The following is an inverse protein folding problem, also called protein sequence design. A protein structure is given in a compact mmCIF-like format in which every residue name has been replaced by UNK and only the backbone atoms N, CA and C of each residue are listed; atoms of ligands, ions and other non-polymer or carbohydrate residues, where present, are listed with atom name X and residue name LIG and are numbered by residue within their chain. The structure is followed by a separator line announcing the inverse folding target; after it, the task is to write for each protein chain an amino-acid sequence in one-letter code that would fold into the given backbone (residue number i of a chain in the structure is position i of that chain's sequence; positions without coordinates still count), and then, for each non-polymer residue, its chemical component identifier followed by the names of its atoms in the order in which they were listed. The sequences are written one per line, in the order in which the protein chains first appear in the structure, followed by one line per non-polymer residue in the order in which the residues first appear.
data_IF_001687873981
#
_entry.id   IF_001687873981
#
_cell.length_a   1.000
_cell.length_b   1.000
_cell.length_c   1.000
_cell.angle_alpha   90.00
_cell.angle_beta   90.00
_cell.angle_gamma   90.00
#
_symmetry.space_group_name_H-M   'P 1'
#
loop_
_entity.id
_entity.type
_entity.pdbx_description
1 polymer ?
#
# COMPACT_ATOMS: atom_id res chain seq x y z
N UNK A 1 3.21 29.50 -15.33
CA UNK A 1 3.79 28.63 -16.17
C UNK A 1 3.07 27.07 -16.57
N UNK A 2 2.22 27.24 -17.04
CA UNK A 2 1.25 26.05 -16.93
C UNK A 2 0.37 25.88 -18.12
N UNK A 3 0.32 27.21 -19.18
CA UNK A 3 -0.87 27.58 -20.29
C UNK A 3 -0.14 27.32 -21.39
N UNK A 4 1.08 26.39 -21.76
CA UNK A 4 1.77 26.73 -22.60
C UNK A 4 1.70 25.01 -23.42
N UNK A 5 1.05 24.13 -22.56
CA UNK A 5 1.78 22.33 -23.05
C UNK A 5 0.18 21.96 -24.04
N UNK A 6 -0.78 22.91 -23.42
CA UNK A 6 -1.85 22.50 -24.30
C UNK A 6 -2.64 22.90 -25.91
N UNK A 7 -1.62 24.02 -25.57
CA UNK A 7 -1.64 24.52 -27.33
C UNK A 7 -1.41 24.10 -27.89
N UNK A 8 -0.32 23.08 -28.03
CA UNK A 8 0.62 21.91 -29.42
C UNK A 8 0.01 21.37 -30.13
N UNK A 9 -1.75 20.32 -29.35
CA UNK A 9 -1.74 19.38 -30.20
C UNK A 9 -3.68 19.53 -31.32
N UNK A 10 -3.63 20.76 -31.03
CA UNK A 10 -4.77 21.25 -32.01
C UNK A 10 -4.93 22.34 -33.05
N UNK A 11 -3.48 21.75 -33.85
CA UNK A 11 -3.25 22.70 -35.44
C UNK A 11 -4.22 21.99 -36.57
N UNK A 12 -5.74 22.60 -36.27
CA UNK A 12 -6.44 22.36 -37.24
C UNK A 12 -8.25 22.65 -37.36
N UNK A 13 -8.51 23.78 -36.74
CA UNK A 13 -9.75 24.64 -36.89
C UNK A 13 -9.94 25.19 -35.26
N UNK A 14 -10.08 26.28 -35.57
CA UNK A 14 -9.89 27.06 -34.71
C UNK A 14 -11.38 27.23 -33.98
N UNK A 15 -11.44 26.32 -32.70
CA UNK A 15 -12.80 26.53 -32.41
C UNK A 15 -13.86 27.47 -32.59
N UNK A 16 -15.04 27.01 -33.07
CA UNK A 16 -16.47 28.23 -33.46
C UNK A 16 -16.30 29.22 -31.92
N UNK A 17 -16.97 30.29 -31.72
CA UNK A 17 -17.28 30.97 -31.20
C UNK A 17 -18.42 30.21 -29.63
N UNK A 18 -19.26 29.31 -30.18
CA UNK A 18 -19.95 28.52 -29.39
C UNK A 18 -19.22 27.69 -28.85
N UNK A 19 -18.62 27.02 -29.29
CA UNK A 19 -17.69 26.18 -28.59
C UNK A 19 -16.61 26.60 -27.32
N UNK A 20 -16.37 27.64 -27.30
CA UNK A 20 -15.61 28.33 -26.11
C UNK A 20 -16.89 28.63 -25.02
N UNK A 21 -17.58 29.48 -25.74
CA UNK A 21 -19.25 29.52 -23.99
C UNK A 21 -19.47 27.99 -23.83
N UNK A 22 -19.41 26.93 -24.50
CA UNK A 22 -20.12 25.98 -23.71
C UNK A 22 -18.70 25.30 -23.33
N UNK A 23 -17.50 25.38 -23.41
CA UNK A 23 -16.67 24.83 -22.71
C UNK A 23 -16.37 25.70 -21.68
N UNK A 24 -16.76 27.40 -21.22
CA UNK A 24 -16.96 27.59 -20.05
C UNK A 24 -18.19 27.38 -19.32
N UNK A 25 -19.29 27.03 -19.56
CA UNK A 25 -20.45 26.48 -19.06
C UNK A 25 -19.60 25.00 -18.05
N UNK A 26 -19.52 24.48 -19.11
CA UNK A 26 -19.38 22.73 -18.27
C UNK A 26 -18.27 23.11 -16.95
N UNK A 27 -17.23 23.65 -17.27
CA UNK A 27 -15.88 24.29 -16.29
C UNK A 27 -16.41 24.74 -15.54
N UNK A 28 -17.57 25.86 -15.18
CA UNK A 28 -18.34 26.46 -14.35
C UNK A 28 -19.35 24.95 -13.73
N UNK A 29 -19.91 24.29 -14.59
CA UNK A 29 -20.30 23.10 -13.98
C UNK A 29 -19.15 22.39 -13.09
N UNK A 30 -18.13 21.95 -13.36
CA UNK A 30 -17.53 21.09 -13.12
C UNK A 30 -16.95 21.75 -11.27
N UNK A 31 -16.74 23.04 -11.60
CA UNK A 31 -16.24 24.00 -10.12
C UNK A 31 -17.23 23.76 -9.71
N UNK A 32 -18.57 24.05 -9.64
CA UNK A 32 -19.60 24.11 -8.81
C UNK A 32 -19.81 22.94 -8.34
N UNK A 33 -19.65 21.52 -8.47
CA UNK A 33 -19.86 20.22 -8.45
C UNK A 33 -18.31 19.44 -7.52
N UNK A 34 -17.65 20.64 -7.22
CA UNK A 34 -16.40 20.59 -6.84
C UNK A 34 -15.12 19.03 -7.62
N UNK A 35 -15.53 19.34 -8.61
CA UNK A 35 -15.01 18.27 -9.82
C UNK A 35 -13.61 19.14 -10.15
N UNK A 36 -12.39 19.04 -10.01
CA UNK A 36 -11.19 19.35 -10.15
C UNK A 36 -10.12 18.80 -9.94
N UNK A 37 -9.77 18.65 -11.62
CA UNK A 37 -8.65 18.02 -12.19
C UNK A 37 -7.54 18.23 -11.78
N UNK A 38 -6.96 17.77 -10.59
CA UNK A 38 -5.27 18.08 -10.14
C UNK A 38 -4.55 16.79 -9.90
N UNK A 39 -3.24 17.12 -10.48
CA UNK A 39 -2.33 15.69 -10.28
C UNK A 39 -2.25 15.66 -8.40
N UNK A 40 -2.05 16.99 -7.52
CA UNK A 40 -2.13 17.34 -6.21
C UNK A 40 -3.29 16.05 -5.63
N UNK A 41 -4.76 16.68 -5.88
CA UNK A 41 -5.94 16.24 -5.69
C UNK A 41 -5.87 14.15 -5.60
N UNK A 42 -5.61 14.01 -7.16
CA UNK A 42 -6.18 12.98 -7.42
C UNK A 42 -4.56 11.48 -6.82
N UNK A 43 -3.29 12.40 -7.14
CA UNK A 43 -1.87 11.47 -7.30
C UNK A 43 -1.39 11.65 -5.84
N UNK A 44 -1.89 12.73 -4.77
CA UNK A 44 -1.04 13.25 -3.46
C UNK A 44 -2.20 12.94 -2.21
N UNK A 45 -3.56 14.07 -2.49
CA UNK A 45 -4.30 13.67 -1.17
C UNK A 45 -5.54 12.42 -0.93
N UNK A 46 -5.71 12.11 -2.57
CA UNK A 46 -6.63 10.79 -2.98
C UNK A 46 -5.53 9.87 -2.49
N UNK A 47 -4.26 9.57 -2.82
CA UNK A 47 -3.43 8.31 -2.03
C UNK A 47 -3.40 8.57 -0.53
N UNK A 48 -2.69 9.57 -0.21
CA UNK A 48 -2.86 9.29 1.41
C UNK A 48 -3.99 9.42 2.21
N UNK A 49 -5.43 9.45 1.62
CA UNK A 49 -6.24 8.89 2.13
C UNK A 49 -6.74 7.97 2.27
N UNK A 50 -6.21 6.72 0.89
CA UNK A 50 -6.51 5.66 0.87
C UNK A 50 -5.75 4.89 1.27
N UNK A 51 -4.45 4.97 2.03
CA UNK A 51 -3.30 4.68 2.81
C UNK A 51 -4.04 4.83 4.81
N UNK A 52 -4.76 5.93 4.86
CA UNK A 52 -5.10 6.15 6.02
C UNK A 52 -6.51 4.94 6.37
N UNK A 53 -7.32 4.96 5.44
CA UNK A 53 -8.37 4.05 5.51
C UNK A 53 -8.13 2.33 5.18
N UNK A 54 -7.22 2.26 4.62
CA UNK A 54 -6.00 1.03 4.46
C UNK A 54 -5.71 0.91 5.92
N UNK A 55 -5.20 1.56 6.73
CA UNK A 55 -4.66 1.83 8.05
C UNK A 55 -5.30 1.42 8.85
N UNK A 56 -6.68 2.11 9.05
CA UNK A 56 -7.48 1.87 10.27
C UNK A 56 -7.98 0.27 10.07
N UNK A 57 -8.14 0.05 8.82
CA UNK A 57 -8.90 -1.87 8.65
C UNK A 57 -8.30 -2.35 8.64
N UNK A 58 -7.47 -3.02 7.63
CA UNK A 58 -6.43 -4.09 7.19
C UNK A 58 -5.59 -4.15 8.52
N UNK A 59 -4.68 -2.86 8.52
CA UNK A 59 -3.38 -3.41 9.47
C UNK A 59 -3.78 -2.88 11.19
N UNK A 60 -4.79 -2.06 11.31
CA UNK A 60 -5.18 -2.43 12.98
C UNK A 60 -5.91 -3.82 13.38
N UNK A 61 -7.24 -4.05 12.10
CA UNK A 61 -7.35 -5.59 11.95
C UNK A 61 -6.72 -6.57 12.03
N UNK A 62 -5.42 -6.51 11.31
CA UNK A 62 -4.46 -7.63 11.36
C UNK A 62 -3.81 -7.45 12.73
N UNK A 63 -2.92 -6.12 13.22
CA UNK A 63 -2.76 -6.27 14.52
C UNK A 63 -3.76 -6.69 15.88
N UNK A 64 -4.96 -6.71 15.70
CA UNK A 64 -5.86 -7.16 16.50
C UNK A 64 -6.20 -8.58 16.58
N UNK A 65 -5.98 -8.97 15.40
CA UNK A 65 -6.43 -10.34 14.76
C UNK A 65 -4.91 -11.48 15.84
N UNK A 66 -3.66 -11.03 15.11
CA UNK A 66 -2.87 -11.72 15.47
C UNK A 66 -2.23 -11.21 17.63
N UNK A 67 -2.81 -10.39 17.57
CA UNK A 67 -2.85 -10.54 19.05
C UNK A 67 -4.01 -11.49 19.79
N UNK A 68 -5.16 -11.35 19.45
CA UNK A 68 -5.95 -12.10 19.70
C UNK A 68 -5.65 -13.81 19.09
N UNK A 69 -5.00 -14.39 18.57
CA UNK A 69 -3.91 -15.72 17.79
C UNK A 69 -3.01 -15.86 18.98
N UNK A 70 -2.36 -14.95 19.44
CA UNK A 70 -1.47 -15.06 20.40
C UNK A 70 -2.02 -15.28 21.83
N UNK A 71 -2.93 -14.86 22.24
CA UNK A 71 -3.27 -14.44 23.76
C UNK A 71 -4.76 -16.12 23.40
N UNK A 72 -5.12 -16.82 22.34
CA UNK A 72 -6.02 -17.26 22.89
C UNK A 72 -7.38 -16.65 22.68
N UNK A 73 -7.15 -15.16 22.39
CA UNK A 73 -8.94 -14.51 22.96
C UNK A 73 -9.47 -14.55 21.67
N UNK A 74 -10.60 -15.67 21.64
CA UNK A 74 -11.51 -15.72 19.99
C UNK A 74 -11.98 -14.25 20.00
N UNK A 75 -12.83 -13.24 20.73
CA UNK A 75 -13.36 -11.89 20.32
C UNK A 75 -12.41 -11.26 19.55
N UNK A 76 -10.75 -10.82 19.81
CA UNK A 76 -9.77 -9.95 19.34
C UNK A 76 -9.96 -10.60 17.65
N UNK A 77 -9.66 -12.17 17.79
CA UNK A 77 -9.64 -12.87 16.23
C UNK A 77 -10.49 -12.27 15.44
N UNK A 78 -12.07 -12.45 16.10
CA UNK A 78 -13.68 -12.09 15.67
C UNK A 78 -13.43 -10.23 14.89
N UNK A 79 -13.26 -9.27 15.95
CA UNK A 79 -13.12 -8.02 15.90
C UNK A 79 -11.98 -7.64 14.58
N UNK A 80 -10.71 -8.70 14.56
CA UNK A 80 -9.57 -8.37 13.43
C UNK A 80 -10.34 -8.68 12.22
N UNK A 81 -10.96 -9.72 11.91
CA UNK A 81 -11.50 -10.41 10.88
C UNK A 81 -12.94 -9.22 10.39
N UNK A 82 -13.11 -8.79 11.29
CA UNK A 82 -13.94 -7.83 10.75
C UNK A 82 -13.34 -6.55 9.90
N UNK A 83 -12.70 -5.73 11.14
CA UNK A 83 -11.84 -4.86 10.68
C UNK A 83 -11.09 -4.98 9.32
N UNK A 84 -10.87 -6.17 9.13
CA UNK A 84 -9.78 -6.31 7.92
C UNK A 84 -10.95 -6.84 6.72
N UNK A 85 -12.39 -7.26 7.17
CA UNK A 85 -12.98 -7.59 5.71
C UNK A 85 -13.89 -6.06 5.44
N UNK A 86 -13.54 -4.87 5.99
CA UNK A 86 -14.08 -3.88 5.50
C UNK A 86 -12.97 -2.75 4.86
N UNK A 87 -11.81 -3.41 4.99
CA UNK A 87 -10.72 -2.56 4.19
C UNK A 87 -10.51 -1.75 2.47
N UNK A 88 -11.68 -2.34 1.79
CA UNK A 88 -11.84 -1.93 0.67
C UNK A 88 -12.88 -0.77 0.93
N UNK A 89 -14.36 -1.09 1.61
CA UNK A 89 -15.01 0.07 1.81
C UNK A 89 -14.41 1.70 2.98
N UNK A 90 -13.40 1.28 3.57
CA UNK A 90 -12.75 2.00 4.36
C UNK A 90 -11.94 3.02 3.55
N UNK A 91 -11.04 2.26 2.70
CA UNK A 91 -10.29 3.12 1.32
C UNK A 91 -11.06 4.20 0.81
N UNK A 92 -12.38 3.44 0.08
CA UNK A 92 -13.27 4.10 -0.63
C UNK A 92 -14.00 5.51 0.37
N UNK A 93 -14.16 5.47 1.35
CA UNK A 93 -14.74 6.21 2.12
C UNK A 93 -13.98 7.52 1.97
N UNK A 94 -12.75 7.16 2.56
CA UNK A 94 -11.45 7.99 2.70
C UNK A 94 -10.91 8.57 1.68
N UNK A 95 -11.04 7.96 0.60
CA UNK A 95 -10.82 8.55 -0.42
C UNK A 95 -11.68 9.68 -1.13
N UNK A 96 -13.18 9.51 -1.07
CA UNK A 96 -13.89 9.89 -1.09
C UNK A 96 -14.28 11.91 -0.41
N UNK A 97 -14.24 11.39 1.33
CA UNK A 97 -14.10 12.27 2.12
C UNK A 97 -12.77 13.47 1.64
N UNK A 98 -11.53 12.75 1.06
CA UNK A 98 -10.48 13.79 0.49
C UNK A 98 -11.01 14.90 -0.66
N UNK A 99 -11.86 13.84 -1.41
CA UNK A 99 -12.37 15.15 -2.89
C UNK A 99 -13.13 15.22 -2.30
N UNK A 100 -13.86 15.30 -1.46
CA UNK A 100 -15.27 16.97 -0.57
C UNK A 100 -16.08 16.13 -1.11
N UNK A 101 -16.71 14.63 -1.29
CA UNK A 101 -17.83 14.09 -1.81
C UNK A 101 -19.04 14.47 -1.12
N UNK A 102 -20.01 14.43 -1.82
CA UNK A 102 -21.29 14.38 -0.72
C UNK A 102 -21.68 13.46 0.31
N UNK A 103 -22.76 13.49 1.61
CA UNK A 103 -22.87 12.12 2.12
C UNK A 103 -23.51 10.86 1.22
N UNK A 104 -24.15 11.03 0.32
CA UNK A 104 -24.72 10.38 -0.18
C UNK A 104 -23.84 9.26 -1.19
N UNK A 105 -22.98 10.38 -1.47
CA UNK A 105 -21.63 9.73 -2.42
C UNK A 105 -21.09 8.61 -1.72
N UNK A 106 -20.63 9.31 -0.27
CA UNK A 106 -19.28 8.64 0.28
C UNK A 106 -20.34 7.04 1.09
N UNK A 107 -21.69 7.47 1.44
CA UNK A 107 -22.39 6.22 1.88
C UNK A 107 -21.79 5.03 0.47
N UNK A 108 -22.16 5.44 -0.74
CA UNK A 108 -21.98 4.59 -1.90
C UNK A 108 -20.76 3.78 -2.21
N UNK A 109 -19.83 4.83 -2.15
CA UNK A 109 -18.66 4.20 -2.43
C UNK A 109 -18.60 3.01 -1.21
N UNK A 110 -19.07 2.77 -0.33
CA UNK A 110 -18.67 1.60 0.47
C UNK A 110 -18.83 0.48 -0.27
N UNK A 111 -20.10 0.58 -0.79
CA UNK A 111 -20.00 -0.90 -1.72
C UNK A 111 -19.48 -0.68 -3.09
N UNK A 112 -18.61 0.44 -3.37
CA UNK A 112 -17.60 0.42 -4.54
C UNK A 112 -16.07 0.16 -4.12
N UNK A 113 -16.25 0.25 -2.77
CA UNK A 113 -14.42 0.22 -2.53
C UNK A 113 -14.73 -1.61 -1.92
N UNK A 114 -15.81 -2.33 -1.73
CA UNK A 114 -15.93 -3.66 -1.49
C UNK A 114 -15.76 -4.35 -2.98
N UNK A 115 -16.63 -4.08 -3.56
CA UNK A 115 -16.81 -4.67 -5.33
C UNK A 115 -14.98 -4.19 -5.92
N UNK A 116 -14.46 -3.17 -6.04
CA UNK A 116 -13.28 -3.26 -6.39
C UNK A 116 -12.09 -3.88 -5.52
N UNK A 117 -12.48 -4.09 -4.13
CA UNK A 117 -10.93 -4.71 -3.68
C UNK A 117 -11.05 -5.94 -3.75
N UNK A 118 -12.42 -6.53 -3.94
CA UNK A 118 -12.94 -8.46 -4.26
C UNK A 118 -12.41 -8.59 -5.11
N UNK A 119 -12.84 -8.20 -6.42
CA UNK A 119 -12.58 -7.89 -7.86
C UNK A 119 -11.34 -7.98 -7.97
N UNK A 120 -10.27 -7.07 -7.49
CA UNK A 120 -9.19 -6.72 -7.71
C UNK A 120 -7.77 -7.77 -7.32
N UNK A 121 -8.84 -8.31 -6.30
CA UNK A 121 -7.64 -9.75 -5.30
C UNK A 121 -6.66 -8.99 -4.74
N UNK A 122 -5.13 -9.36 -5.62
CA UNK A 122 -3.55 -9.10 -5.06
C UNK A 122 -3.64 -6.94 -5.69
N UNK A 123 -4.21 -7.17 -6.56
CA UNK A 123 -4.55 -5.15 -6.79
C UNK A 123 -5.24 -4.71 -6.02
N UNK A 124 -6.19 -4.98 -5.43
CA UNK A 124 -7.67 -4.63 -4.68
C UNK A 124 -7.07 -3.22 -4.12
N UNK A 125 -6.20 -2.89 -3.54
CA UNK A 125 -6.09 -1.56 -3.32
C UNK A 125 -5.96 -0.42 -4.38
N UNK A 126 -5.30 -0.50 -5.08
CA UNK A 126 -5.06 -0.29 -6.28
C UNK A 126 -6.27 0.17 -7.30
N UNK A 127 -7.25 -1.49 -7.66
CA UNK A 127 -8.47 -1.02 -7.90
C UNK A 127 -9.33 -0.18 -7.22
N UNK A 128 -9.26 -0.31 -6.06
CA UNK A 128 -10.02 0.87 -5.46
C UNK A 128 -9.72 1.95 -5.81
N UNK A 129 -8.34 2.29 -5.40
CA UNK A 129 -7.83 3.98 -5.88
C UNK A 129 -8.20 4.13 -7.03
N UNK A 130 -8.08 3.73 -8.27
CA UNK A 130 -8.63 4.20 -9.57
C UNK A 130 -10.35 4.83 -10.04
N UNK A 131 -11.08 3.61 -9.07
CA UNK A 131 -12.44 2.98 -9.42
C UNK A 131 -13.22 4.40 -8.48
N UNK A 132 -12.40 4.56 -7.59
CA UNK A 132 -13.39 5.55 -6.43
C UNK A 132 -13.29 6.76 -6.53
N UNK A 133 -11.71 7.21 -7.35
CA UNK A 133 -11.62 8.41 -7.36
C UNK A 133 -13.07 8.91 -8.70
N UNK A 134 -13.58 8.12 -10.02
CA UNK A 134 -14.18 8.09 -11.18
C UNK A 134 -15.46 7.88 -10.54
N UNK A 135 -15.51 7.36 -9.69
CA UNK A 135 -17.46 6.79 -9.25
C UNK A 135 -17.68 8.35 -8.29
N UNK A 136 -16.60 8.37 -7.13
CA UNK A 136 -16.85 9.97 -6.68
C UNK A 136 -17.25 10.95 -7.28
N UNK A 137 -16.35 11.31 -8.47
CA UNK A 137 -16.11 12.27 -9.33
C UNK A 137 -18.07 12.38 -9.89
N UNK A 138 -17.65 11.33 -10.35
CA UNK A 138 -19.42 10.65 -11.25
C UNK A 138 -20.25 10.86 -10.42
N UNK A 139 -20.52 9.92 -9.13
CA UNK A 139 -21.48 10.62 -8.24
C UNK A 139 -21.79 12.38 -7.83
N UNK A 140 -20.71 13.02 -7.55
CA UNK A 140 -20.77 14.69 -7.59
C UNK A 140 -21.17 15.40 -8.17
N UNK A 141 -20.71 14.44 -9.96
CA UNK A 141 -21.76 15.07 -10.91
C UNK A 141 -23.98 15.40 -10.97
N UNK A 142 -24.18 14.30 -10.44
CA UNK A 142 -25.49 14.36 -10.28
C UNK A 142 -26.23 14.86 -9.11
N UNK A 143 -25.02 14.50 -8.16
CA UNK A 143 -25.57 15.08 -6.97
C UNK A 143 -26.31 16.07 -6.81
N UNK A 144 -27.70 16.52 -5.97
CA UNK A 144 -28.52 17.96 -6.21
C UNK A 144 -28.87 18.22 -7.46
N UNK A 145 -28.57 17.56 -8.28
CA UNK A 145 -28.89 17.89 -9.83
C UNK A 145 -30.83 17.01 -10.16
N UNK A 146 -31.44 16.55 -9.31
CA UNK A 146 -32.71 15.96 -9.63
C UNK A 146 -33.56 16.32 -8.52
N UNK A 147 -34.82 16.00 -8.48
CA UNK A 147 -35.84 16.10 -7.40
C UNK A 147 -35.66 14.59 -6.51
N UNK A 148 -35.37 13.59 -6.94
CA UNK A 148 -34.75 12.69 -6.40
C UNK A 148 -34.02 11.78 -6.31
N UNK A 149 -32.62 13.19 -5.66
CA UNK A 149 -31.75 13.08 -5.58
C UNK A 149 -31.17 11.94 -4.46
N UNK A 150 -32.17 11.61 -3.38
CA UNK A 150 -31.70 10.81 -2.95
C UNK A 150 -31.47 9.00 -3.29
N UNK A 151 -32.34 9.09 -4.85
CA UNK A 151 -32.28 7.45 -5.14
C UNK A 151 -31.19 7.50 -6.41
N UNK A 152 -30.91 8.74 -7.02
CA UNK A 152 -30.26 8.75 -8.29
C UNK A 152 -28.59 8.92 -7.79
N UNK A 153 -28.08 9.83 -7.15
CA UNK A 153 -26.74 9.67 -6.81
C UNK A 153 -26.49 8.73 -6.41
N UNK A 154 -27.00 7.68 -5.15
CA UNK A 154 -26.36 6.24 -4.91
C UNK A 154 -26.31 5.64 -6.08
N UNK A 155 -27.45 5.52 -6.83
CA UNK A 155 -27.24 4.40 -8.08
C UNK A 155 -26.85 4.70 -9.13
N UNK A 156 -26.18 6.25 -9.44
CA UNK A 156 -25.21 6.42 -10.59
C UNK A 156 -23.74 6.12 -9.78
N UNK A 157 -23.72 6.24 -8.12
CA UNK A 157 -22.52 5.84 -8.06
C UNK A 157 -21.64 4.70 -8.09
N UNK A 158 -22.69 4.01 -7.37
CA UNK A 158 -23.17 2.39 -7.71
C UNK A 158 -22.99 1.86 -8.46
N UNK A 159 -23.75 2.08 -9.56
CA UNK A 159 -23.45 1.30 -11.09
C UNK A 159 -22.60 1.48 -11.90
N UNK A 160 -21.70 2.82 -11.64
CA UNK A 160 -20.65 3.61 -11.96
C UNK A 160 -19.51 3.02 -11.43
N UNK A 161 -19.63 2.73 -10.18
CA UNK A 161 -17.95 2.09 -9.51
C UNK A 161 -18.50 0.87 -9.66
N UNK A 162 -19.40 -0.24 -9.51
CA UNK A 162 -19.30 -1.60 -9.43
C UNK A 162 -19.14 -2.06 -10.86
N UNK A 163 -19.65 -1.46 -11.91
CA UNK A 163 -19.35 -1.63 -13.44
C UNK A 163 -17.84 -1.34 -13.74
N UNK A 164 -17.70 -0.62 -13.28
CA UNK A 164 -15.67 0.12 -13.26
C UNK A 164 -15.17 -1.34 -13.06
N UNK A 165 -15.27 -1.39 -11.42
CA UNK A 165 -15.11 -2.39 -10.76
C UNK A 165 -14.78 -3.84 -11.55
N UNK A 166 -16.11 -4.32 -12.09
CA UNK A 166 -16.37 -5.37 -13.34
C UNK A 166 -15.40 -5.25 -14.19
N UNK A 167 -15.44 -4.40 -14.76
CA UNK A 167 -14.29 -4.11 -16.13
C UNK A 167 -12.77 -4.04 -15.59
N UNK A 168 -12.52 -3.33 -14.82
CA UNK A 168 -11.09 -2.54 -14.54
C UNK A 168 -11.12 -3.69 -13.34
N UNK A 169 -11.24 -4.17 -12.46
CA UNK A 169 -10.50 -4.18 -11.40
C UNK A 169 -10.05 -5.82 -11.61
N UNK A 170 -10.23 -6.76 -12.64
CA UNK A 170 -9.25 -7.97 -12.70
C UNK A 170 -8.61 -7.69 -13.21
N UNK A 171 -8.15 -6.72 -14.13
CA UNK A 171 -7.25 -6.82 -15.04
C UNK A 171 -6.00 -5.77 -14.48
N UNK A 172 -5.96 -4.96 -13.06
CA UNK A 172 -5.37 -4.42 -12.26
C UNK A 172 -4.90 -5.79 -11.15
N UNK A 173 -5.83 -6.20 -10.87
CA UNK A 173 -5.38 -7.22 -10.32
C UNK A 173 -4.38 -8.54 -11.02
N UNK A 174 -4.21 -8.90 -12.41
CA UNK A 174 -3.59 -9.70 -12.95
C UNK A 174 -2.24 -8.70 -13.10
N UNK A 175 -2.14 -7.06 -13.16
CA UNK A 175 -1.02 -6.99 -13.27
C UNK A 175 -0.02 -6.78 -11.73
N UNK A 176 -0.58 -6.71 -10.67
CA UNK A 176 -0.11 -6.60 -9.62
C UNK A 176 0.11 -8.18 -9.33
N UNK A 177 -0.82 -9.45 -9.93
CA UNK A 177 0.07 -11.07 -9.60
C UNK A 177 1.51 -11.36 -10.82
N UNK A 178 1.60 -10.32 -11.75
CA UNK A 178 2.80 -10.15 -12.65
C UNK A 178 4.06 -9.77 -11.49
N UNK A 179 3.74 -9.11 -10.74
CA UNK A 179 5.10 -9.19 -9.42
C UNK A 179 5.28 -10.55 -8.82
N UNK A 180 4.22 -11.31 -8.93
CA UNK A 180 4.06 -12.61 -8.34
C UNK A 180 4.74 -13.69 -9.09
N UNK A 181 4.44 -13.63 -10.11
CA UNK A 181 5.61 -13.80 -11.19
C UNK A 181 6.54 -14.17 -11.45
N UNK A 182 6.94 -12.77 -11.23
CA UNK A 182 8.88 -12.12 -10.84
C UNK A 182 9.11 -12.75 -9.81
N UNK A 183 8.49 -12.62 -8.72
CA UNK A 183 8.74 -13.24 -7.45
C UNK A 183 9.31 -14.85 -7.59
N UNK A 184 8.35 -15.31 -7.85
CA UNK A 184 8.48 -17.12 -8.45
C UNK A 184 9.59 -17.50 -9.37
N UNK A 185 9.86 -16.54 -10.05
CA UNK A 185 11.09 -16.75 -11.06
C UNK A 185 12.33 -16.12 -9.92
N UNK A 186 12.57 -14.89 -8.98
CA UNK A 186 13.58 -15.13 -8.46
C UNK A 186 14.09 -15.91 -7.84
N UNK A 187 12.71 -16.86 -6.88
CA UNK A 187 13.21 -17.56 -6.33
C UNK A 187 13.82 -19.15 -6.63
N UNK A 188 14.07 -19.14 -8.06
CA UNK A 188 15.04 -20.46 -8.62
C UNK A 188 15.94 -19.84 -8.41
N UNK A 189 16.75 -18.50 -8.12
CA UNK A 189 18.08 -17.80 -8.23
C UNK A 189 19.02 -18.47 -6.95
N UNK A 190 20.49 -18.57 -7.37
CA UNK A 190 20.89 -18.37 -6.04
C UNK A 190 20.58 -17.44 -4.83
N UNK A 191 20.85 -18.11 -3.59
CA UNK A 191 20.29 -17.48 -2.50
C UNK A 191 20.81 -16.25 -2.55
N UNK A 192 21.94 -15.53 -2.97
CA UNK A 192 22.37 -13.94 -2.91
C UNK A 192 21.87 -13.47 -3.79
N UNK A 193 21.26 -13.36 -4.79
CA UNK A 193 20.55 -13.07 -5.98
C UNK A 193 19.06 -13.37 -5.82
N UNK A 194 18.91 -14.69 -5.31
CA UNK A 194 17.47 -14.45 -4.67
C UNK A 194 16.98 -13.31 -2.92
N UNK A 195 18.20 -13.60 -2.58
CA UNK A 195 18.05 -12.25 -1.76
C UNK A 195 17.32 -10.89 -1.71
N UNK A 196 18.48 -10.33 -2.57
CA UNK A 196 17.85 -9.17 -3.14
C UNK A 196 17.28 -9.15 -4.28
N UNK A 197 16.95 -9.76 -4.67
CA UNK A 197 15.24 -9.43 -5.66
C UNK A 197 14.22 -9.65 -5.49
N UNK A 198 14.39 -10.38 -4.13
CA UNK A 198 13.08 -10.87 -3.04
C UNK A 198 12.34 -9.68 -2.15
N UNK A 199 13.66 -9.86 -1.58
CA UNK A 199 13.74 -8.67 -0.56
C UNK A 199 13.38 -7.30 -0.83
N UNK A 200 13.86 -6.76 -2.45
CA UNK A 200 13.95 -5.51 -2.80
C UNK A 200 12.07 -5.46 -3.28
N UNK A 201 12.05 -6.21 -4.37
CA UNK A 201 10.61 -6.40 -4.89
C UNK A 201 9.47 -6.33 -4.08
N UNK A 202 9.07 -7.48 -2.78
CA UNK A 202 8.34 -7.71 -1.57
C UNK A 202 8.30 -6.53 -1.23
N UNK A 203 9.53 -6.34 -0.63
CA UNK A 203 9.94 -4.55 0.37
C UNK A 203 9.27 -3.35 -0.62
N UNK A 204 9.36 -3.16 -1.83
CA UNK A 204 8.70 -2.36 -2.68
C UNK A 204 7.43 -2.56 -3.13
N UNK A 205 6.63 -3.92 -3.04
CA UNK A 205 5.25 -4.09 -3.03
C UNK A 205 4.50 -3.66 -2.05
N UNK A 206 4.81 -4.06 -1.19
CA UNK A 206 4.34 -3.64 0.44
C UNK A 206 3.99 -1.96 0.60
N UNK A 207 5.12 -1.58 0.10
CA UNK A 207 5.34 0.16 0.23
C UNK A 207 4.16 0.28 -1.01
N UNK A 208 4.10 -0.03 -2.01
CA UNK A 208 3.14 0.12 -3.43
C UNK A 208 1.39 -0.06 -2.72
N UNK A 209 0.36 0.27 -3.44
CA UNK A 209 -0.61 0.29 -3.45
C UNK A 209 -1.63 -0.75 -3.53
N UNK A 210 -0.28 -2.37 -3.48
CA UNK A 210 -0.89 -3.55 -3.65
C UNK A 210 -0.76 -4.22 -2.76
N UNK A 211 -1.47 -5.86 -2.58
CA UNK A 211 -1.37 -6.40 -1.48
C UNK A 211 0.29 -7.50 -1.84
N UNK A 212 1.08 -6.93 -0.67
CA UNK A 212 2.55 -8.14 -0.62
C UNK A 212 2.25 -9.09 -0.21
N UNK A 213 0.95 -8.98 0.78
CA UNK A 213 0.65 -10.41 1.54
C UNK A 213 -0.62 -11.50 0.48
N UNK A 214 -0.92 -10.91 -0.03
CA UNK A 214 -2.00 -11.39 -1.30
C UNK A 214 -1.20 -12.25 -2.03
N UNK A 215 0.12 -11.49 -2.19
CA UNK A 215 0.96 -11.96 -3.68
C UNK A 215 1.68 -13.19 -2.96
N UNK A 216 2.39 -12.94 -1.78
CA UNK A 216 3.05 -13.85 -0.83
C UNK A 216 2.29 -15.22 -0.26
N UNK A 217 1.06 -15.27 -0.38
CA UNK A 217 -0.36 -16.08 -0.02
C UNK A 217 -0.34 -17.25 -0.71
N UNK A 218 -0.55 -16.10 -2.15
CA UNK A 218 -0.78 -17.13 -3.31
C UNK A 218 0.60 -18.10 -4.24
N UNK A 219 1.55 -17.27 -3.85
CA UNK A 219 2.67 -18.15 -4.56
C UNK A 219 3.15 -18.74 -3.18
N UNK A 220 2.61 -19.34 -1.85
CA UNK A 220 3.04 -19.78 -0.88
C UNK A 220 4.69 -19.97 -0.51
N UNK A 221 4.47 -18.24 -0.67
CA UNK A 221 5.94 -17.91 -0.67
C UNK A 221 6.90 -18.02 0.99
N UNK A 222 7.22 -19.28 1.44
CA UNK A 222 7.81 -19.72 2.49
C UNK A 222 9.36 -20.05 2.70
N UNK A 223 10.10 -20.77 3.75
CA UNK A 223 11.43 -20.85 3.49
C UNK A 223 12.40 -19.63 3.55
N UNK A 224 13.57 -20.17 2.85
CA UNK A 224 14.73 -18.69 2.29
C UNK A 224 14.24 -17.90 2.01
N UNK A 225 13.41 -18.07 0.66
CA UNK A 225 12.55 -16.87 0.11
C UNK A 225 11.66 -15.92 0.43
N UNK A 226 10.57 -16.74 1.50
CA UNK A 226 10.07 -16.51 2.38
C UNK A 226 11.01 -15.20 3.82
N UNK A 227 12.00 -15.33 4.11
CA UNK A 227 12.98 -14.87 5.11
C UNK A 227 13.93 -13.81 4.28
N UNK A 228 13.65 -13.60 3.05
CA UNK A 228 14.09 -12.81 1.95
C UNK A 228 13.15 -11.90 2.48
N UNK A 229 11.86 -11.89 2.01
CA UNK A 229 10.63 -10.93 1.90
C UNK A 229 10.47 -10.51 3.22
N UNK A 230 10.78 -11.13 4.51
CA UNK A 230 10.49 -10.44 5.36
C UNK A 230 11.41 -9.17 5.66
N UNK A 231 12.71 -9.27 5.29
CA UNK A 231 14.09 -8.96 5.75
C UNK A 231 13.42 -7.85 4.68
N UNK A 232 12.80 -7.86 3.54
CA UNK A 232 12.59 -6.60 2.58
C UNK A 232 11.72 -5.58 2.96
N UNK A 233 10.53 -6.43 3.32
CA UNK A 233 9.18 -5.51 3.94
C UNK A 233 9.76 -4.93 5.26
N UNK A 234 10.35 -5.39 6.18
CA UNK A 234 11.12 -4.84 7.60
C UNK A 234 11.68 -3.58 7.06
N UNK A 235 13.02 -3.38 6.00
CA UNK A 235 13.99 -2.54 5.65
C UNK A 235 12.80 -1.76 4.99
N UNK A 236 11.85 -1.74 4.53
CA UNK A 236 11.12 -0.36 3.76
C UNK A 236 9.78 0.30 5.14
N UNK A 237 9.74 -0.91 6.15
CA UNK A 237 8.98 -0.28 7.18
C UNK A 237 9.94 0.34 8.50
N UNK A 238 10.48 0.11 8.78
CA UNK A 238 11.54 0.78 9.70
C UNK A 238 12.58 1.38 9.35
N UNK A 239 12.49 0.85 7.79
CA UNK A 239 13.36 2.29 7.44
C UNK A 239 12.53 3.33 7.28
N UNK A 240 11.37 3.66 6.75
CA UNK A 240 11.03 4.84 6.68
C UNK A 240 10.37 5.58 7.92
N UNK A 241 10.24 4.71 9.41
CA UNK A 241 10.19 4.97 10.39
C UNK A 241 11.04 5.76 10.59
N UNK A 242 12.26 5.44 10.71
CA UNK A 242 13.63 6.10 10.84
C UNK A 242 14.02 6.95 10.42
N UNK A 243 13.96 7.01 9.15
CA UNK A 243 14.50 7.91 8.64
C UNK A 243 12.95 9.28 8.69
N UNK A 244 11.58 9.36 8.85
CA UNK A 244 11.15 10.55 8.82
C UNK A 244 11.04 10.73 10.12
N UNK A 245 11.63 10.01 11.11
CA UNK A 245 11.88 10.15 12.75
C UNK A 245 11.47 11.98 13.18
N UNK A 246 12.56 12.75 12.38
CA UNK A 246 12.57 13.97 12.35
C UNK A 246 11.53 14.66 12.43
N UNK A 247 10.71 14.55 11.44
CA UNK A 247 9.71 15.24 10.89
C UNK A 247 7.92 14.62 11.18
N UNK A 248 7.97 13.32 11.53
CA UNK A 248 6.78 12.66 12.08
C UNK A 248 6.76 12.06 13.56
N UNK A 249 8.05 12.38 14.60
CA UNK A 249 7.97 12.25 15.45
C UNK A 249 8.15 10.55 16.39
N UNK A 250 7.27 10.11 17.22
CA UNK A 250 6.82 8.68 17.41
C UNK A 250 6.23 8.35 17.29
N UNK A 251 4.75 8.95 17.10
CA UNK A 251 3.12 8.81 15.63
C UNK A 251 3.68 8.16 14.37
N UNK A 252 4.53 9.06 13.72
CA UNK A 252 4.95 8.29 12.47
C UNK A 252 6.45 7.33 12.67
N UNK A 253 6.90 7.52 13.31
CA UNK A 253 7.52 5.89 13.93
C UNK A 253 6.90 4.64 14.05
N UNK A 254 5.72 4.83 14.88
CA UNK A 254 5.03 3.83 15.31
C UNK A 254 4.50 3.32 14.04
N UNK A 255 3.57 4.18 13.28
CA UNK A 255 2.26 4.04 12.40
C UNK A 255 3.38 3.92 11.25
N UNK A 256 5.05 3.93 10.72
CA UNK A 256 5.30 2.97 9.86
C UNK A 256 5.77 1.54 10.30
N UNK A 257 6.57 2.11 11.15
CA UNK A 257 7.53 1.06 11.68
C UNK A 257 6.29 -0.28 12.21
N UNK A 258 5.04 -0.33 12.69
CA UNK A 258 4.48 -1.73 12.58
C UNK A 258 3.15 -1.34 12.14
N UNK A 259 2.79 -0.11 12.05
CA UNK A 259 1.63 -0.41 10.35
C UNK A 259 2.09 -0.49 9.21
N UNK A 260 2.02 0.72 8.53
CA UNK A 260 2.84 0.59 6.71
C UNK A 260 4.19 1.46 6.46
N UNK A 261 4.75 1.38 5.59
CA UNK A 261 5.20 1.92 4.89
C UNK A 261 4.64 2.83 3.97
N UNK A 262 3.70 2.32 3.30
CA UNK A 262 2.44 2.94 2.34
C UNK A 262 2.04 4.17 2.81
N UNK A 263 2.18 4.73 3.56
CA UNK A 263 1.68 5.75 4.52
C UNK A 263 2.84 7.02 3.69
N UNK A 264 3.71 6.54 2.98
CA UNK A 264 4.92 7.61 2.26
C UNK A 264 4.42 7.67 1.07
N UNK A 265 3.66 6.58 0.63
CA UNK A 265 3.27 6.89 -1.12
C UNK A 265 3.36 8.58 -1.49
N UNK A 266 2.32 8.88 -0.53
CA UNK A 266 2.08 10.45 -1.23
C UNK A 266 3.40 11.60 -1.30
N UNK A 267 4.35 10.76 -0.47
CA UNK A 267 5.35 11.49 -0.61
C UNK A 267 6.98 11.18 -1.75
N UNK A 268 6.78 9.52 -1.94
CA UNK A 268 7.28 9.05 -3.30
C UNK A 268 6.55 9.78 -4.45
N UNK A 269 5.47 9.57 -4.40
CA UNK A 269 5.00 10.10 -6.21
C UNK A 269 5.49 11.42 -5.86
N UNK A 270 5.60 12.82 -4.59
CA UNK A 270 6.17 13.90 -4.85
C UNK A 270 7.73 13.83 -4.80
N UNK A 271 8.43 13.20 -4.70
CA UNK A 271 10.04 13.13 -4.99
C UNK A 271 10.50 11.50 -4.62
N UNK A 272 10.38 10.41 -5.66
CA UNK A 272 10.42 9.35 -5.60
C UNK A 272 12.14 8.86 -5.11
N UNK A 273 13.09 10.02 -4.87
CA UNK A 273 14.11 9.85 -3.94
C UNK A 273 14.81 9.40 -3.16
N UNK A 274 13.26 9.70 -2.20
CA UNK A 274 12.80 9.06 -0.74
C UNK A 274 13.06 7.83 -0.61
N UNK A 275 12.47 7.15 -2.37
CA UNK A 275 12.28 5.52 -1.74
C UNK A 275 13.64 4.72 -1.93
N UNK A 276 14.80 5.64 -2.04
CA UNK A 276 16.26 4.81 -2.27
C UNK A 276 16.81 4.69 -1.22
N UNK A 277 16.73 5.28 -0.08
CA UNK A 277 17.46 4.25 1.41
C UNK A 277 17.27 3.22 1.80
N UNK A 278 15.70 3.19 2.05
CA UNK A 278 15.23 1.63 2.21
C UNK A 278 15.16 0.83 1.29
N UNK A 279 15.00 0.91 0.32
CA UNK A 279 14.92 -0.12 -0.71
C UNK A 279 16.59 -0.69 -1.24
N UNK A 280 17.36 0.24 -0.96
CA UNK A 280 19.35 0.13 -0.65
C UNK A 280 19.31 -1.03 0.68
N UNK A 281 18.79 -0.19 1.37
CA UNK A 281 18.85 -0.93 2.68
C UNK A 281 18.06 -2.70 2.47
N UNK A 282 16.79 -3.25 1.70
CA UNK A 282 16.46 -4.05 1.35
C UNK A 282 17.56 -5.10 0.56
N UNK A 283 18.15 -4.48 -0.17
CA UNK A 283 19.07 -5.28 -1.29
C UNK A 283 20.45 -5.52 -0.26
N UNK A 284 20.63 -5.43 1.03
CA UNK A 284 21.49 -5.62 1.75
C UNK A 284 21.23 -6.81 2.92
N UNK A 285 19.69 -6.44 3.27
CA UNK A 285 19.05 -7.31 4.12
C UNK A 285 18.95 -8.63 3.95
N UNK A 286 18.00 -8.29 2.39
CA UNK A 286 17.70 -10.08 2.35
C UNK A 286 19.37 -10.37 1.84
N UNK A 287 20.22 -10.51 1.31
CA UNK A 287 21.32 -11.81 1.03
C UNK A 287 21.98 -11.95 2.14
N UNK A 288 21.93 -10.97 3.21
CA UNK A 288 22.46 -11.18 5.33
C UNK A 288 21.55 -11.94 5.48
N UNK A 289 20.28 -11.94 5.33
CA UNK A 289 19.03 -12.98 5.74
C UNK A 289 19.21 -14.13 4.98
N UNK A 290 19.81 -14.46 3.92
CA UNK A 290 19.25 -15.33 3.28
C UNK A 290 20.77 -16.50 3.10
N UNK A 291 22.08 -16.08 2.96
CA UNK A 291 23.13 -16.08 2.97
C UNK A 291 24.16 -16.48 4.42
N UNK A 292 23.70 -15.35 5.60
CA UNK A 292 24.85 -15.28 6.56
C UNK A 292 23.76 -16.12 7.90
N UNK A 293 22.82 -15.39 7.66
CA UNK A 293 22.06 -16.09 9.38
C UNK A 293 20.62 -17.29 8.53
N UNK A 294 20.51 -17.77 7.26
CA UNK A 294 19.64 -18.72 6.73
C UNK A 294 18.49 -18.41 7.64
N UNK A 295 18.20 -17.03 7.25
CA UNK A 295 16.77 -16.99 8.12
C UNK A 295 15.62 -17.30 6.77
N UNK A 296 14.90 -18.25 7.68
CA UNK A 296 13.66 -18.59 6.65
C UNK A 296 12.38 -18.57 7.90
N UNK A 297 11.07 -18.26 6.78
CA UNK A 297 9.91 -18.22 7.43
C UNK A 297 9.06 -19.19 6.86
N UNK A 298 8.69 -20.22 7.58
CA UNK A 298 7.97 -21.40 7.36
C UNK A 298 6.77 -21.59 8.38
N UNK A 299 6.30 -20.40 8.50
CA UNK A 299 4.97 -19.80 9.16
C UNK A 299 4.00 -19.89 8.32
N UNK A 300 2.98 -19.19 8.40
CA UNK A 300 1.46 -18.90 7.18
C UNK A 300 2.48 -17.77 5.90
N UNK A 301 2.48 -18.09 4.81
CA UNK A 301 2.96 -17.76 3.33
C UNK A 301 2.90 -16.03 3.34
N UNK A 302 1.43 -15.67 3.75
CA UNK A 302 0.87 -14.16 3.94
C UNK A 302 1.81 -13.46 4.64
N UNK A 303 2.31 -14.13 6.18
CA UNK A 303 3.35 -13.57 6.73
C UNK A 303 4.88 -12.78 6.21
N UNK A 304 4.79 -13.63 5.17
CA UNK A 304 6.66 -13.07 4.32
C UNK A 304 5.92 -11.99 3.75
N UNK A 305 5.16 -11.70 3.56
CA UNK A 305 4.57 -9.74 2.60
C UNK A 305 4.28 -8.93 3.44
N UNK A 306 4.39 -9.23 5.19
CA UNK A 306 4.22 -8.53 6.13
C UNK A 306 4.92 -7.54 6.57
N UNK A 307 6.34 -8.20 6.92
CA UNK A 307 7.62 -7.63 7.82
C UNK A 307 7.30 -6.91 8.89
N UNK A 308 7.31 -5.44 9.62
CA UNK A 308 6.78 -5.40 11.05
C UNK A 308 5.92 -5.36 10.98
N UNK A 309 5.14 -4.86 10.08
CA UNK A 309 3.21 -4.78 9.98
C UNK A 309 2.99 -5.59 11.54
N UNK A 310 2.07 -5.12 12.92
CA UNK A 310 2.16 -5.55 14.06
C UNK A 310 2.72 -6.93 14.11
N UNK A 311 3.98 -6.75 13.52
CA UNK A 311 4.58 -7.92 14.06
C UNK A 311 4.65 -9.29 13.44
N UNK A 312 4.15 -9.40 12.14
CA UNK A 312 2.97 -10.24 11.50
C UNK A 312 4.66 -11.53 10.72
N UNK A 313 5.87 -10.68 10.00
CA UNK A 313 6.74 -11.19 10.08
C UNK A 313 7.38 -12.05 10.68
N UNK A 314 7.59 -11.15 11.69
CA UNK A 314 8.49 -12.36 13.51
C UNK A 314 7.52 -13.54 13.51
N UNK A 315 6.60 -12.82 13.91
CA UNK A 315 5.65 -13.86 14.57
C UNK A 315 5.47 -15.04 13.58
N UNK A 316 5.53 -14.99 12.27
CA UNK A 316 5.30 -15.77 10.87
C UNK A 316 6.77 -16.88 11.16
N UNK A 317 7.72 -15.97 11.19
CA UNK A 317 9.07 -16.58 11.50
C UNK A 317 9.29 -17.19 12.39
N UNK A 318 9.03 -17.08 13.89
CA UNK A 318 8.59 -17.92 15.03
C UNK A 318 8.16 -18.80 15.02
N UNK A 319 6.73 -18.89 14.36
CA UNK A 319 5.82 -19.80 14.20
C UNK A 319 6.18 -21.03 13.15
N UNK A 320 7.04 -20.96 12.26
CA UNK A 320 8.14 -21.47 11.33
C UNK A 320 9.25 -22.16 12.03
N UNK A 321 9.49 -21.37 13.04
CA UNK A 321 10.72 -22.11 13.96
C UNK A 321 9.56 -23.63 14.81
N UNK A 322 9.12 -23.03 15.33
CA UNK A 322 7.78 -24.20 16.26
C UNK A 322 7.65 -24.97 15.13
N UNK A 323 7.23 -24.97 14.16
CA UNK A 323 7.01 -25.86 12.77
C UNK A 323 8.07 -26.79 12.85
N UNK A 324 9.21 -26.02 12.32
CA UNK A 324 10.51 -26.95 12.27
C UNK A 324 10.89 -27.83 13.28
N UNK A 325 10.42 -27.66 14.84
CA UNK A 325 10.89 -28.60 15.86
C UNK A 325 9.78 -29.55 15.71
N UNK A 326 8.45 -29.33 15.56
CA UNK A 326 7.39 -30.19 15.59
C UNK A 326 7.81 -31.49 14.38
N UNK A 327 8.45 -30.73 13.32
CA UNK A 327 8.83 -31.79 12.53
C UNK A 327 10.32 -32.66 12.48
N UNK A 328 11.02 -32.17 13.67
CA UNK A 328 12.12 -32.78 13.54
C UNK A 328 13.25 -32.08 12.72
N UNK A 329 13.05 -31.44 12.04
CA UNK A 329 14.25 -30.70 10.88
C UNK A 329 14.54 -29.55 11.62
N UNK A 330 15.00 -28.90 12.51
CA UNK A 330 15.10 -28.26 13.76
C UNK A 330 15.04 -28.64 14.91
N UNK A 331 16.48 -28.84 15.99
CA UNK A 331 16.35 -29.24 16.93
C UNK A 331 16.34 -28.99 18.38
N UNK A 332 16.34 -27.46 18.03
CA UNK A 332 15.75 -26.33 18.91
C UNK A 332 15.65 -24.78 18.70
N UNK A 333 15.71 -23.22 19.11
CA UNK A 333 15.58 -22.45 18.45
C UNK A 333 16.95 -21.83 19.21
N UNK A 334 17.83 -21.50 18.42
CA UNK A 334 19.17 -20.91 19.40
C UNK A 334 18.79 -19.47 19.37
N UNK A 335 20.08 -18.76 20.05
CA UNK A 335 20.25 -17.44 20.43
C UNK A 335 20.63 -17.04 19.33
N UNK A 336 21.08 -17.53 18.24
CA UNK A 336 21.63 -16.85 17.26
C UNK A 336 20.72 -16.62 15.78
N UNK A 337 19.30 -17.73 16.13
CA UNK A 337 17.92 -17.48 15.47
C UNK A 337 17.74 -15.84 15.93
N UNK A 338 17.57 -15.85 17.23
CA UNK A 338 17.00 -14.58 17.54
C UNK A 338 17.71 -13.09 17.37
N UNK A 339 18.99 -13.57 17.13
CA UNK A 339 20.37 -12.28 16.84
C UNK A 339 19.78 -11.71 15.44
N UNK A 340 19.67 -12.95 14.81
CA UNK A 340 19.24 -12.59 13.06
C UNK A 340 18.12 -12.18 12.94
N UNK A 341 17.18 -12.67 13.67
CA UNK A 341 15.35 -12.22 13.50
C UNK A 341 16.00 -10.79 13.95
N UNK A 342 15.98 -10.16 15.10
CA UNK A 342 16.58 -8.88 15.48
C UNK A 342 17.30 -7.78 14.75
N UNK A 343 18.10 -8.67 14.13
CA UNK A 343 19.34 -7.52 13.33
C UNK A 343 18.61 -7.50 12.09
N UNK A 344 18.22 -8.62 11.37
CA UNK A 344 17.64 -8.38 9.71
C UNK A 344 16.47 -7.68 9.83
N UNK A 345 15.50 -7.76 10.88
CA UNK A 345 13.89 -6.71 11.00
C UNK A 345 14.09 -5.43 11.38
N UNK A 346 14.91 -5.22 12.10
CA UNK A 346 15.15 -3.93 13.02
C UNK A 346 16.44 -3.18 13.14
N UNK A 347 17.45 -3.94 13.19
CA UNK A 347 18.69 -3.13 13.45
C UNK A 347 19.42 -2.71 12.40
N UNK A 348 19.73 -3.53 11.72
CA UNK A 348 19.91 -3.27 10.01
C UNK A 348 19.04 -2.38 9.29
N UNK A 349 18.07 -2.57 9.09
CA UNK A 349 17.13 -1.55 8.33
C UNK A 349 17.17 -0.07 9.05
N UNK A 350 17.67 -0.31 10.16
CA UNK A 350 17.53 1.22 10.47
C UNK A 350 18.98 1.72 10.79
N UNK A 351 19.40 0.93 10.64
CA UNK A 351 20.99 1.72 10.58
C UNK A 351 21.55 1.75 8.94
N UNK A 352 21.63 1.44 8.21
CA UNK A 352 21.43 1.28 6.49
C UNK A 352 21.11 2.33 6.24
N UNK A 353 19.26 2.32 6.39
CA UNK A 353 18.56 3.43 6.05
C UNK A 353 18.95 4.76 6.37
N UNK A 354 19.15 5.24 7.53
CA UNK A 354 19.52 5.91 8.25
C UNK A 354 21.19 6.74 7.70
N UNK A 355 21.71 5.74 7.19
CA UNK A 355 23.40 6.01 6.35
C UNK A 355 23.19 6.10 5.21
N UNK A 356 22.40 5.62 4.62
CA UNK A 356 22.11 6.13 3.30
C UNK A 356 21.53 7.36 2.75
N UNK A 357 20.26 7.24 3.84
CA UNK A 357 19.28 9.07 3.87
C UNK A 357 20.10 10.42 4.02
N UNK A 358 21.50 9.95 4.95
CA UNK A 358 22.01 11.29 5.27
C UNK A 358 22.98 11.21 4.37
N UNK A 359 23.17 10.65 3.32
CA UNK A 359 24.16 10.89 2.03
C UNK A 359 23.49 11.46 0.96
N UNK A 360 22.00 10.95 0.80
CA UNK A 360 21.23 11.80 0.16
C UNK A 360 20.64 12.99 0.75
N UNK A 361 20.40 13.03 2.09
CA UNK A 361 20.21 14.87 2.52
C UNK A 361 21.51 15.55 2.16
N UNK A 362 22.74 14.99 2.48
CA UNK A 362 23.80 15.97 2.49
C UNK A 362 24.00 16.13 0.72
N UNK A 363 23.46 15.26 -0.29
CA UNK A 363 23.34 16.00 -2.15
C UNK A 363 22.36 16.54 -2.28
N UNK A 364 21.16 17.02 -1.24
CA UNK A 364 20.03 17.43 -1.39
C UNK A 364 18.93 17.00 -2.12
N UNK A 365 19.00 15.57 -2.42
CA UNK A 365 18.01 14.67 -3.18
C UNK A 365 16.70 14.77 -2.21
N UNK A 366 17.15 14.66 -0.54
CA UNK A 366 15.83 14.62 0.19
C UNK A 366 16.21 16.34 0.99
N UNK A 367 14.79 16.60 0.66
CA UNK A 367 15.15 17.64 1.67
C UNK A 367 14.08 17.71 2.91
N UNK A 368 14.31 18.32 3.82
CA UNK A 368 13.35 18.39 5.16
C UNK A 368 11.97 18.73 4.99
N UNK A 369 11.09 17.90 5.10
CA UNK A 369 9.38 17.63 4.66
C UNK A 369 9.70 16.85 3.86
N UNK A 370 10.07 16.71 3.01
CA UNK A 370 9.97 15.41 1.73
C UNK A 370 9.18 14.31 2.70
N UNK A 371 9.35 13.76 3.81
CA UNK A 371 8.50 12.94 4.81
C UNK A 371 7.80 12.78 5.36
N UNK A 372 7.05 13.97 5.71
CA UNK A 372 6.01 14.39 6.60
C UNK A 372 4.72 14.08 6.28
N UNK A 373 4.51 13.41 7.08
CA UNK A 373 2.60 12.48 6.67
C UNK A 373 1.72 13.30 7.07
N UNK A 374 0.77 13.16 6.19
CA UNK A 374 -0.28 13.93 6.10
C UNK A 374 -1.35 14.10 7.19
#
# INVERSE_FOLDING_TARGET
MQSTVFRRKFRGASPHKGDLEDMGKVSAFLKRKNVLFSAKRYGIDAMGAMAQGLFASLLIGTIIKTLGQQLNVQFLVDAGNFAQQVAGPAMAVSIGAALSAPQLVLYSLIAVGMAANKLGGAGGPLAVYFITIVASECGKIVSKETKVDILVTPAVTILVGVGLSVLFAPTIGAAASSVGDFIKWATNLQPLLMGILVSVVVGMALTLPISSAAICAALSLTGLAGGAAVAGCCAQMVGFAVMSFRENGVGGLVSQGLGTSMLQMPNIIRNPRVWIPPTLASAITGPIATCLFHLEMNGPAVSSGMGTCGLVGQIGVYTGWLNDIAAGTKAAILPMDWVGLILICFVLPAVLTLLFAFFLRKWGWIKDGDLKLQ
#
